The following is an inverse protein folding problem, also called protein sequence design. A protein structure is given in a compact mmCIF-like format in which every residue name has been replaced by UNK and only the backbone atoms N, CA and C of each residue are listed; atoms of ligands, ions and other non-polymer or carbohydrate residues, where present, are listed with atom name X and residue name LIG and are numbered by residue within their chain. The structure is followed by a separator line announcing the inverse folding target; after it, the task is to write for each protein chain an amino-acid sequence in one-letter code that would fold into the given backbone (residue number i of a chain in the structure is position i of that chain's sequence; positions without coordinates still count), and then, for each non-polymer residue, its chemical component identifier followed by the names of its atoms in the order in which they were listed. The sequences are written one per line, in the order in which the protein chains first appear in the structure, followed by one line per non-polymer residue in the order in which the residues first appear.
data_IF_707940758847
#
_entry.id   IF_707940758847
#
_cell.length_a   1.000
_cell.length_b   1.000
_cell.length_c   1.000
_cell.angle_alpha   90.00
_cell.angle_beta   90.00
_cell.angle_gamma   90.00
#
_symmetry.space_group_name_H-M   'P 1'
#
loop_
_entity.id
_entity.type
_entity.pdbx_description
1 polymer ?
#
# COMPACT_ATOMS: atom_id res chain seq x y z
N UNK A 1 -6.79 -7.49 12.65
CA UNK A 1 -7.00 -6.88 11.30
C UNK A 1 -6.22 -6.81 10.30
N UNK A 2 -6.38 -7.33 8.81
CA UNK A 2 -5.38 -7.40 7.69
C UNK A 2 -6.17 -6.48 6.68
N UNK A 3 -5.39 -5.80 6.41
CA UNK A 3 -5.61 -4.68 5.22
C UNK A 3 -6.67 -5.21 4.15
N UNK A 4 -6.70 -6.80 3.83
CA UNK A 4 -7.78 -7.58 2.94
C UNK A 4 -9.23 -7.47 3.58
N UNK A 5 -9.15 -7.41 4.78
CA UNK A 5 -10.63 -7.22 5.81
C UNK A 5 -11.22 -5.90 5.31
N UNK A 6 -10.66 -5.23 5.17
CA UNK A 6 -11.38 -3.44 5.14
C UNK A 6 -12.19 -3.55 4.11
N UNK A 7 -13.56 -3.28 4.10
CA UNK A 7 -14.59 -3.05 2.94
C UNK A 7 -14.44 -2.02 2.60
N UNK A 8 -13.59 -0.99 2.35
CA UNK A 8 -13.61 0.49 2.08
C UNK A 8 -11.87 1.31 1.60
N UNK A 9 -11.29 0.11 1.40
CA UNK A 9 -9.39 0.38 1.00
C UNK A 9 -9.94 0.67 -0.57
N UNK A 10 -9.68 1.87 -0.62
CA UNK A 10 -9.47 1.99 -2.48
C UNK A 10 -8.84 1.23 -3.18
N UNK A 11 -7.45 0.64 -2.47
CA UNK A 11 -7.00 -0.80 -3.04
C UNK A 11 -7.18 -2.13 -3.43
N UNK A 12 -8.53 -2.34 -2.24
CA UNK A 12 -8.67 -3.79 -2.45
C UNK A 12 -9.75 -3.55 -3.42
N UNK A 13 -9.33 -4.94 -4.29
CA UNK A 13 -10.59 -5.22 -5.27
C UNK A 13 -11.53 -6.49 -4.55
N UNK A 14 -13.09 -6.85 -4.53
CA UNK A 14 -13.64 -7.53 -4.30
C UNK A 14 -13.46 -8.86 -4.31
N UNK A 15 -12.63 -9.25 -5.32
CA UNK A 15 -11.90 -10.37 -5.62
C UNK A 15 -10.61 -10.89 -5.06
N UNK A 16 -10.03 -11.50 -4.82
CA UNK A 16 -8.36 -11.68 -4.18
C UNK A 16 -7.75 -11.97 -5.81
N UNK A 17 -8.26 -12.69 -6.69
CA UNK A 17 -7.54 -13.40 -8.00
C UNK A 17 -7.47 -12.24 -8.58
N UNK A 18 -8.59 -11.44 -9.05
CA UNK A 18 -8.76 -9.85 -9.78
C UNK A 18 -7.95 -8.36 -9.10
N UNK A 19 -7.43 -8.63 -8.01
CA UNK A 19 -6.98 -7.62 -7.08
C UNK A 19 -5.93 -7.12 -7.35
N UNK A 20 -5.68 -5.89 -7.94
CA UNK A 20 -4.13 -5.28 -8.25
C UNK A 20 -3.15 -4.67 -7.14
N UNK A 21 -4.33 -5.13 -5.68
CA UNK A 21 -3.31 -4.61 -4.70
C UNK A 21 -2.70 -6.05 -4.26
N UNK A 22 -1.14 -6.36 -4.35
CA UNK A 22 -0.33 -7.41 -3.88
C UNK A 22 -0.97 -8.23 -2.94
N UNK A 23 -0.77 -7.04 -1.78
CA UNK A 23 -1.26 -7.38 -0.80
C UNK A 23 -2.57 -8.28 -0.34
N UNK A 24 -3.42 -7.26 -1.07
CA UNK A 24 -4.45 -7.84 -1.00
C UNK A 24 -4.66 -9.95 -2.01
N UNK A 25 -4.09 -9.74 -2.76
CA UNK A 25 -3.85 -10.90 -3.69
C UNK A 25 -3.07 -11.86 -3.08
N UNK A 26 -2.33 -11.63 -2.27
CA UNK A 26 -1.32 -12.44 -1.05
C UNK A 26 -1.99 -12.64 0.09
N UNK A 27 -2.93 -12.18 0.41
CA UNK A 27 -3.66 -12.38 1.72
C UNK A 27 -3.01 -12.03 2.44
N UNK A 28 -2.05 -10.95 2.87
CA UNK A 28 -0.93 -10.52 3.82
C UNK A 28 -1.94 -9.11 4.13
N UNK A 29 -1.11 -8.48 5.08
CA UNK A 29 -1.11 -7.22 5.55
C UNK A 29 -0.44 -6.34 4.95
N UNK A 30 -1.19 -5.10 4.21
CA UNK A 30 -0.19 -4.24 3.66
C UNK A 30 1.37 -3.88 4.29
N UNK A 31 1.06 -3.75 5.50
CA UNK A 31 2.32 -3.43 6.53
C UNK A 31 3.60 -4.73 6.46
N UNK A 32 3.10 -5.99 6.14
CA UNK A 32 4.08 -7.04 5.68
C UNK A 32 4.30 -6.83 4.30
N UNK A 33 3.85 -6.15 3.20
CA UNK A 33 4.18 -6.08 2.12
C UNK A 33 5.36 -5.04 1.48
N UNK A 34 6.37 -5.55 0.84
CA UNK A 34 7.68 -4.48 0.60
C UNK A 34 7.44 -3.77 -0.68
N UNK A 35 6.89 -2.27 0.04
CA UNK A 35 6.03 -1.21 -1.28
C UNK A 35 7.19 -0.38 -1.69
N UNK A 36 8.12 -0.44 -0.86
CA UNK A 36 9.33 0.31 -1.66
C UNK A 36 9.76 -0.04 -2.88
N UNK A 37 10.62 -1.65 -2.45
CA UNK A 37 10.97 -2.79 -3.83
C UNK A 37 10.22 -2.78 -4.63
N UNK A 38 8.73 -3.16 -4.38
CA UNK A 38 7.46 -2.73 -5.64
C UNK A 38 7.58 -1.87 -5.99
N UNK A 39 7.59 -0.75 -5.64
CA UNK A 39 7.26 1.14 -6.19
C UNK A 39 8.63 1.32 -6.96
N UNK A 40 9.95 0.95 -6.61
CA UNK A 40 10.90 0.74 -7.75
C UNK A 40 10.96 -0.06 -8.80
N UNK A 41 10.62 -0.87 -8.89
CA UNK A 41 10.25 -2.06 -10.11
C UNK A 41 9.01 -1.37 -11.25
N UNK A 42 8.08 -0.21 -10.51
CA UNK A 42 7.47 0.43 -11.13
C UNK A 42 8.74 1.10 -12.12
N UNK A 43 8.01 1.51 -13.92
CA UNK A 43 8.41 2.35 -15.00
C UNK A 43 8.30 3.43 -14.36
N UNK A 44 9.34 4.45 -14.55
CA UNK A 44 9.09 6.01 -14.40
C UNK A 44 8.32 6.90 -15.43
N UNK A 45 6.77 6.64 -14.83
CA UNK A 45 5.77 7.63 -15.79
C UNK A 45 4.74 8.06 -14.45
N UNK A 46 4.16 9.34 -14.88
CA UNK A 46 2.95 10.23 -14.33
C UNK A 46 2.26 9.21 -13.74
N UNK A 47 1.93 7.89 -13.95
CA UNK A 47 1.01 6.98 -12.88
C UNK A 47 1.58 6.54 -11.64
N UNK A 48 2.88 6.56 -11.80
CA UNK A 48 3.90 5.81 -10.59
C UNK A 48 3.95 6.76 -9.58
N UNK A 49 4.07 7.91 -10.09
CA UNK A 49 4.05 9.65 -8.97
C UNK A 49 2.68 9.75 -8.28
N UNK A 50 1.71 9.74 -9.28
CA UNK A 50 0.35 9.26 -8.68
C UNK A 50 -0.06 8.51 -7.68
N UNK A 51 0.20 7.75 -7.84
CA UNK A 51 0.52 5.92 -7.44
C UNK A 51 0.90 6.56 -5.91
N UNK A 52 1.99 6.96 -5.90
CA UNK A 52 3.03 7.10 -4.47
C UNK A 52 2.09 8.57 -3.66
N UNK A 53 2.01 9.34 -4.21
CA UNK A 53 0.86 10.58 -3.48
C UNK A 53 0.17 10.15 -3.23
N UNK A 54 -0.69 9.24 -3.42
CA UNK A 54 -1.97 8.62 -2.96
C UNK A 54 -2.21 7.45 -1.80
N UNK A 55 -0.62 6.81 -2.16
CA UNK A 55 -0.66 6.19 -1.07
C UNK A 55 -0.20 7.17 0.52
N UNK A 56 0.89 7.99 0.02
CA UNK A 56 0.69 8.57 1.63
C UNK A 56 0.09 9.54 1.88
N UNK A 57 -0.44 9.54 0.91
CA UNK A 57 -2.06 10.82 2.18
C UNK A 57 -3.12 9.59 1.87
N UNK A 58 -3.12 8.68 1.48
CA UNK A 58 -4.87 7.37 1.97
C UNK A 58 -3.86 6.67 3.12
N UNK A 59 -2.69 5.84 3.40
CA UNK A 59 -2.11 5.23 4.50
C UNK A 59 -2.65 5.86 5.81
N UNK A 60 -2.22 6.94 5.85
CA UNK A 60 -2.64 7.58 7.15
C UNK A 60 -3.57 7.88 8.03
N UNK A 61 -4.82 7.82 6.81
CA UNK A 61 -6.31 7.95 7.08
C UNK A 61 -6.82 6.14 7.52
N UNK A 62 -5.66 4.97 7.21
CA UNK A 62 -6.33 4.12 7.50
C UNK A 62 -6.87 3.23 8.70
N UNK A 63 -7.65 2.61 9.03
CA UNK A 63 -8.21 1.86 10.15
C UNK A 63 -7.00 1.39 10.99
N UNK A 64 -5.95 0.60 9.96
CA UNK A 64 -5.11 -0.48 10.32
C UNK A 64 -3.78 0.49 10.61
N UNK A 65 -3.49 1.54 10.86
CA UNK A 65 -2.76 2.98 10.49
C UNK A 65 -2.35 3.23 12.02
N UNK A 66 -3.27 3.21 12.70
CA UNK A 66 -2.69 2.95 14.34
C UNK A 66 -2.11 1.60 14.93
N UNK A 67 -2.76 0.47 14.39
CA UNK A 67 -2.56 -0.76 14.93
C UNK A 67 -1.18 -0.87 14.76
N UNK A 68 -0.55 -0.46 13.57
CA UNK A 68 0.54 -1.19 12.45
C UNK A 68 1.43 0.32 12.41
N UNK A 69 1.32 1.28 12.89
CA UNK A 69 1.83 2.24 12.70
C UNK A 69 3.50 2.60 12.33
N UNK A 70 4.24 1.87 13.22
CA UNK A 70 5.75 1.88 13.02
C UNK A 70 6.36 1.33 11.96
N UNK A 71 5.47 -0.11 11.11
CA UNK A 71 5.48 -0.87 10.32
C UNK A 71 5.06 -0.13 8.56
N UNK A 72 4.51 0.42 8.74
CA UNK A 72 3.37 1.49 8.26
C UNK A 72 4.44 2.63 7.89
N UNK A 73 4.80 3.58 8.49
CA UNK A 73 5.82 5.16 8.87
C UNK A 73 7.11 4.31 8.01
N UNK A 74 7.45 3.21 8.60
CA UNK A 74 8.79 2.69 7.57
C UNK A 74 8.90 2.53 6.16
N UNK A 75 7.91 1.91 5.23
CA UNK A 75 7.64 2.01 4.49
C UNK A 75 6.97 3.07 3.65
N UNK A 76 5.90 4.02 4.16
CA UNK A 76 6.10 5.38 4.15
C UNK A 76 6.50 5.90 3.65
N UNK A 77 8.31 6.38 4.55
CA UNK A 77 9.41 6.87 4.53
C UNK A 77 10.19 6.65 3.35
N UNK A 78 10.19 5.24 3.49
CA UNK A 78 10.97 4.57 2.47
C UNK A 78 10.33 4.87 0.68
N UNK A 79 9.00 5.07 0.75
CA UNK A 79 8.40 5.44 -0.88
C UNK A 79 8.66 7.06 -0.59
N UNK A 80 8.53 8.04 -0.05
CA UNK A 80 9.21 9.30 0.49
C UNK A 80 10.39 9.54 -0.11
N UNK A 81 11.27 8.59 0.12
CA UNK A 81 12.75 8.96 -0.10
C UNK A 81 13.21 8.21 -1.55
N UNK A 82 12.48 7.20 -1.87
CA UNK A 82 12.87 6.26 -3.42
C UNK A 82 12.41 7.58 -4.59
N UNK A 83 12.96 8.69 -4.34
CA UNK A 83 12.55 9.72 -5.63
C UNK A 83 14.38 9.16 -6.44
#
# INVERSE_FOLDING_TARGET
MKCYEIKKCPFNGTDNSKSKCSPHKLQIGCWEYNWVSFYKKIPECNEKLKWREEMLKRCLNCEIYPLYKKDIDKFLKGLKEAY
#
